data_IF_317571141635
#
_entry.id   IF_317571141635
#
_cell.length_a   1.000
_cell.length_b   1.000
_cell.length_c   1.000
_cell.angle_alpha   90.00
_cell.angle_beta   90.00
_cell.angle_gamma   90.00
#
_symmetry.space_group_name_H-M   'P 1'
#
loop_
_entity.id
_entity.type
_entity.pdbx_description
1 polymer ?
#
# COMPACT_ATOMS: atom_id res chain seq x y z
N UNK A 1 -7.29 -5.54 6.81
CA UNK A 1 -6.49 -4.52 6.24
C UNK A 1 -6.48 -4.81 4.64
N UNK A 2 -5.45 -6.04 4.47
CA UNK A 2 -4.49 -6.33 3.25
C UNK A 2 -5.42 -6.37 1.98
N UNK A 3 -6.95 -6.86 2.38
CA UNK A 3 -7.55 -6.62 0.85
C UNK A 3 -8.01 -5.27 0.65
N UNK A 4 -7.80 -4.58 1.85
CA UNK A 4 -8.26 -2.81 0.97
C UNK A 4 -6.62 -2.29 0.58
N UNK A 5 -6.26 -2.79 1.14
CA UNK A 5 -4.38 -2.07 0.58
C UNK A 5 -4.66 -3.14 -1.14
N UNK A 6 -5.17 -4.45 -1.49
CA UNK A 6 -5.35 -4.37 -2.82
C UNK A 6 -6.40 -3.33 -3.23
N UNK A 7 -7.44 -3.10 -2.65
CA UNK A 7 -8.63 -2.26 -3.54
C UNK A 7 -7.49 -0.74 -3.63
N UNK A 8 -7.06 -0.44 -2.84
CA UNK A 8 -6.51 1.04 -3.09
C UNK A 8 -5.46 1.12 -4.04
N UNK A 9 -4.79 -0.44 -4.39
CA UNK A 9 -3.50 -0.08 -5.47
C UNK A 9 -4.02 -0.76 -6.50
N UNK A 10 -5.29 -1.37 -6.67
CA UNK A 10 -5.74 -1.95 -8.24
C UNK A 10 -7.06 -1.44 -8.57
N UNK A 11 -7.73 -0.61 -7.81
CA UNK A 11 -8.82 -0.07 -8.22
C UNK A 11 -9.01 1.17 -6.89
N UNK A 12 -8.72 2.17 -7.19
CA UNK A 12 -8.65 3.19 -5.79
C UNK A 12 -10.20 4.37 -6.04
N UNK A 13 -10.86 3.88 -7.17
CA UNK A 13 -11.60 4.86 -7.98
C UNK A 13 -12.84 4.31 -7.50
N UNK A 14 -13.09 3.03 -7.09
CA UNK A 14 -13.95 2.08 -6.32
C UNK A 14 -13.97 2.12 -4.70
N UNK A 15 -13.12 2.74 -3.91
CA UNK A 15 -12.87 2.40 -2.44
C UNK A 15 -14.00 3.24 -2.01
N UNK A 16 -14.54 3.15 -0.91
CA UNK A 16 -15.58 4.05 -0.25
C UNK A 16 -15.99 3.72 0.87
N UNK A 17 -16.69 4.57 1.70
CA UNK A 17 -16.81 4.43 3.25
C UNK A 17 -16.98 3.23 3.39
N UNK A 18 -17.81 2.48 3.14
CA UNK A 18 -17.76 1.09 3.85
C UNK A 18 -16.89 0.47 4.12
N UNK A 19 -15.85 0.70 2.73
CA UNK A 19 -14.11 -0.19 3.29
C UNK A 19 -13.76 0.53 4.72
N UNK A 20 -13.85 1.48 4.83
CA UNK A 20 -13.34 2.19 5.91
C UNK A 20 -13.80 1.37 7.30
N UNK A 21 -14.80 1.92 7.28
CA UNK A 21 -16.48 0.81 8.30
C UNK A 21 -16.10 -0.48 8.46
N UNK A 22 -16.04 -0.75 7.35
CA UNK A 22 -15.43 -2.46 7.54
C UNK A 22 -14.40 -2.91 8.76
N UNK A 23 -13.19 -1.52 8.16
CA UNK A 23 -11.97 -1.88 9.04
C UNK A 23 -12.36 -1.09 10.61
N UNK A 24 -12.97 -0.38 10.55
CA UNK A 24 -13.47 -0.41 12.02
C UNK A 24 -14.16 -0.92 12.86
N UNK A 25 -14.51 -1.80 12.22
CA UNK A 25 -15.33 -2.80 12.63
C UNK A 25 -14.53 -3.89 13.01
N UNK A 26 -13.48 -4.06 12.33
CA UNK A 26 -12.43 -4.85 12.96
C UNK A 26 -11.34 -4.34 13.63
N UNK A 27 -11.94 -3.06 14.52
CA UNK A 27 -10.85 -2.74 15.23
C UNK A 27 -9.47 -1.73 15.07
N UNK A 28 -9.49 -1.56 13.91
CA UNK A 28 -8.54 -0.48 13.31
C UNK A 28 -9.39 0.95 13.79
N UNK A 29 -8.11 1.92 14.42
CA UNK A 29 -8.50 3.37 14.69
C UNK A 29 -8.25 4.09 12.77
N UNK A 30 -9.25 4.92 12.96
CA UNK A 30 -8.36 6.40 12.00
C UNK A 30 -7.35 6.38 11.53
N UNK A 31 -6.92 6.66 12.55
CA UNK A 31 -5.00 7.07 12.43
C UNK A 31 -4.71 5.65 12.25
N UNK A 32 -4.41 4.32 12.29
CA UNK A 32 -4.34 3.06 11.96
C UNK A 32 -4.74 2.86 10.28
N UNK A 33 -5.90 3.71 10.03
CA UNK A 33 -6.33 3.50 8.59
C UNK A 33 -5.75 4.45 7.72
N UNK A 34 -5.69 5.53 8.03
CA UNK A 34 -5.25 6.63 7.47
C UNK A 34 -3.53 6.37 7.39
N UNK A 35 -2.88 6.09 8.18
CA UNK A 35 -1.14 5.80 7.84
C UNK A 35 -1.11 4.79 6.92
N UNK A 36 -1.86 3.17 7.14
CA UNK A 36 -2.02 2.49 6.30
C UNK A 36 -2.13 2.66 4.60
N UNK A 37 -3.58 3.70 4.48
CA UNK A 37 -3.60 4.01 3.10
C UNK A 37 -2.60 5.06 2.61
N UNK A 38 -1.74 5.55 3.63
CA UNK A 38 -0.55 6.67 3.18
C UNK A 38 0.62 5.85 2.87
N UNK A 39 0.86 4.89 3.53
CA UNK A 39 2.04 3.73 3.20
C UNK A 39 1.65 3.19 1.63
N UNK A 40 0.13 2.73 1.47
CA UNK A 40 -0.01 1.67 0.36
C UNK A 40 -0.04 2.82 -0.95
N UNK A 41 -0.67 4.32 -0.71
CA UNK A 41 -0.21 5.21 -1.65
C UNK A 41 0.73 5.38 -2.17
N UNK A 42 1.60 6.03 -1.05
CA UNK A 42 3.50 6.05 -1.08
C UNK A 42 4.14 5.13 -2.16
N UNK A 43 4.21 3.79 -1.72
CA UNK A 43 4.42 2.80 -2.72
C UNK A 43 3.76 2.62 -4.04
N UNK A 44 2.75 3.04 -4.64
CA UNK A 44 1.75 3.53 -5.32
C UNK A 44 2.46 4.32 -6.32
N UNK A 45 3.05 5.35 -5.60
CA UNK A 45 3.23 6.58 -6.38
C UNK A 45 4.83 5.64 -6.94
N UNK A 46 5.98 5.55 -5.72
CA UNK A 46 7.13 5.50 -5.90
C UNK A 46 7.31 4.44 -7.16
N UNK A 47 6.43 3.17 -6.99
CA UNK A 47 6.91 1.98 -7.84
C UNK A 47 6.23 2.19 -9.38
N UNK A 48 5.33 3.44 -9.89
CA UNK A 48 4.95 3.97 -11.23
C UNK A 48 6.10 4.66 -11.42
N UNK A 49 6.95 5.15 -10.80
CA UNK A 49 7.84 5.82 -11.11
C UNK A 49 9.28 5.39 -11.95
N UNK A 50 9.58 4.02 -10.53
CA UNK A 50 10.45 3.29 -11.20
C UNK A 50 10.01 2.51 -11.99
N UNK A 51 9.23 1.68 -12.35
CA UNK A 51 8.42 1.20 -13.15
C UNK A 51 8.54 1.67 -15.13
N UNK A 52 8.04 3.49 -14.77
CA UNK A 52 7.96 4.58 -16.08
C UNK A 52 9.39 4.45 -16.33
N UNK A 53 10.32 4.23 -15.60
CA UNK A 53 11.89 5.32 -15.83
C UNK A 53 12.66 4.13 -15.64
N UNK A 54 12.48 2.94 -15.96
CA UNK A 54 13.52 1.48 -15.83
C UNK A 54 14.36 1.64 -14.84
N UNK A 55 13.97 1.52 -13.41
CA UNK A 55 15.29 1.57 -12.14
C UNK A 55 14.89 0.73 -11.97
N UNK A 56 15.96 -0.35 -11.87
CA UNK A 56 16.63 -1.61 -11.27
C UNK A 56 16.69 -1.55 -9.92
N UNK A 57 16.18 -2.87 -9.29
CA UNK A 57 17.24 -2.84 -8.06
C UNK A 57 18.38 -2.93 -7.62
N UNK A 58 18.88 -2.04 -6.42
CA UNK A 58 20.39 -1.65 -6.92
C UNK A 58 21.20 -3.27 -6.32
N UNK A 59 22.19 -3.24 -7.11
CA UNK A 59 22.98 -4.22 -7.37
C UNK A 59 23.46 -5.01 -5.78
N UNK A 60 23.54 -4.16 -4.80
CA UNK A 60 23.90 -4.69 -3.48
C UNK A 60 22.56 -4.80 -2.74
N UNK A 61 21.52 -4.67 -2.96
CA UNK A 61 20.29 -5.38 -2.49
C UNK A 61 20.02 -7.06 -1.71
N UNK A 62 20.87 -7.30 -0.91
CA UNK A 62 20.90 -8.73 0.02
C UNK A 62 19.37 -8.55 0.88
N UNK A 63 18.38 -9.59 -0.03
CA UNK A 63 17.04 -10.13 0.77
C UNK A 63 17.12 -9.97 2.22
N UNK A 64 15.72 -9.83 2.96
CA UNK A 64 16.25 -9.97 4.07
C UNK A 64 16.06 -11.31 4.30
N UNK A 65 17.15 -12.03 5.44
CA UNK A 65 17.31 -13.35 5.76
C UNK A 65 18.58 -14.18 4.72
N UNK A 66 18.98 -13.84 3.96
CA UNK A 66 19.79 -14.34 3.31
C UNK A 66 21.40 -13.86 4.15
N UNK A 67 22.00 -14.89 5.15
CA UNK A 67 23.18 -14.73 5.80
C UNK A 67 24.01 -15.73 4.42
#
# INVERSE_FOLDING_TARGET
MLEYAIKVTKTPAACNQGDVERLRAWGWSDRAIHDAVQIVGYFNYINRLADALGVDAEADFRGWGTA
#
